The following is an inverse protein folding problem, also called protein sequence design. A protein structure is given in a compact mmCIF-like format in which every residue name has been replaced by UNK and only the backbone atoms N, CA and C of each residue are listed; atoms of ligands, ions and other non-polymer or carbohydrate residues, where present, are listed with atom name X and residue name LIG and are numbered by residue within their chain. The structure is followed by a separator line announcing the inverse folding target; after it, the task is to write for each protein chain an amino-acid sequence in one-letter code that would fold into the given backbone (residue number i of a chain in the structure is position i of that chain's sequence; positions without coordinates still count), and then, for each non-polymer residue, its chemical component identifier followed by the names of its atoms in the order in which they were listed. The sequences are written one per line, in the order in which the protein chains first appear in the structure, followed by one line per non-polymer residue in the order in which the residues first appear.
data_IF_795806781746
#
_entry.id   IF_795806781746
#
_cell.length_a   1.000
_cell.length_b   1.000
_cell.length_c   1.000
_cell.angle_alpha   90.00
_cell.angle_beta   90.00
_cell.angle_gamma   90.00
#
_symmetry.space_group_name_H-M   'P 1'
#
loop_
_entity.id
_entity.type
_entity.pdbx_description
1 polymer ?
#
# COMPACT_ATOMS: atom_id res chain seq x y z
N UNK A 1 34.24 9.13 -5.27
CA UNK A 1 33.46 9.04 -3.80
C UNK A 1 32.63 8.38 -4.61
N UNK A 2 32.21 6.87 -4.10
CA UNK A 2 31.11 5.72 -4.15
C UNK A 2 29.98 6.40 -3.20
N UNK A 3 29.34 7.54 -3.64
CA UNK A 3 28.33 7.75 -2.91
C UNK A 3 27.21 6.55 -1.86
N UNK A 4 27.38 6.74 -0.93
CA UNK A 4 26.59 5.24 0.20
C UNK A 4 25.27 6.50 -0.10
N UNK A 5 24.15 5.65 -0.36
CA UNK A 5 22.55 5.78 -0.31
C UNK A 5 22.31 5.96 1.27
N UNK A 6 21.41 6.70 2.18
CA UNK A 6 21.46 6.59 3.40
C UNK A 6 20.13 5.18 3.11
N UNK A 7 20.95 4.08 3.56
CA UNK A 7 20.18 2.90 3.88
C UNK A 7 19.57 3.26 5.53
N UNK A 8 18.57 3.20 5.95
CA UNK A 8 17.97 2.65 7.04
C UNK A 8 18.44 1.56 7.14
N UNK A 9 18.59 0.82 8.32
CA UNK A 9 18.37 -0.84 8.09
C UNK A 9 17.29 -0.73 9.24
N UNK A 10 16.99 -2.29 8.35
CA UNK A 10 16.17 -2.85 9.48
C UNK A 10 16.35 -3.69 10.74
N UNK A 11 16.69 -3.37 11.52
CA UNK A 11 17.19 -3.22 13.00
C UNK A 11 16.71 -4.31 13.77
N UNK A 12 15.33 -5.10 13.56
CA UNK A 12 14.40 -5.19 14.48
C UNK A 12 13.99 -6.56 13.46
N UNK A 13 14.17 -6.91 12.27
CA UNK A 13 13.58 -7.82 11.70
C UNK A 13 14.28 -9.01 11.95
N UNK A 14 13.53 -10.63 12.02
CA UNK A 14 14.24 -11.61 12.39
C UNK A 14 14.52 -12.05 11.13
N UNK A 15 15.82 -13.09 11.34
CA UNK A 15 16.38 -13.71 10.57
C UNK A 15 15.89 -15.00 11.24
N UNK A 16 14.94 -15.80 9.61
CA UNK A 16 14.58 -17.04 9.65
C UNK A 16 15.09 -17.62 8.59
N UNK A 17 14.66 -19.53 8.41
CA UNK A 17 15.14 -20.07 7.66
C UNK A 17 14.37 -20.17 6.31
N UNK A 18 14.62 -20.74 5.24
CA UNK A 18 13.59 -21.14 3.99
C UNK A 18 12.30 -21.63 4.29
N UNK A 19 12.49 -22.50 4.76
CA UNK A 19 10.89 -23.32 5.00
C UNK A 19 9.91 -22.54 6.21
N UNK A 20 10.23 -22.27 6.80
CA UNK A 20 9.65 -20.84 7.73
C UNK A 20 9.35 -19.92 7.19
N UNK A 21 9.97 -19.33 5.98
CA UNK A 21 9.68 -18.00 4.97
C UNK A 21 8.02 -18.72 4.38
N UNK A 22 8.81 -20.04 3.66
CA UNK A 22 7.68 -20.22 2.66
C UNK A 22 6.21 -20.59 3.74
N UNK A 23 6.39 -21.17 4.52
CA UNK A 23 5.06 -21.40 5.53
C UNK A 23 4.74 -20.14 5.80
N UNK A 24 5.27 -18.64 6.28
CA UNK A 24 4.97 -17.70 6.42
C UNK A 24 3.85 -16.88 5.74
N UNK A 25 4.70 -16.91 4.16
CA UNK A 25 4.10 -16.70 2.97
C UNK A 25 2.91 -17.62 2.65
N UNK A 26 2.92 -18.70 2.42
CA UNK A 26 1.51 -19.87 3.25
C UNK A 26 0.36 -18.94 3.55
N UNK A 27 0.74 -18.83 4.96
CA UNK A 27 -0.20 -18.48 6.30
C UNK A 27 -0.73 -17.39 5.65
N UNK A 28 -0.05 -16.03 4.92
CA UNK A 28 -0.10 -14.71 4.64
C UNK A 28 -1.95 -15.03 2.73
N UNK A 29 -1.07 -16.05 2.58
CA UNK A 29 -2.02 -16.32 0.95
C UNK A 29 -3.52 -16.94 1.58
N UNK A 30 -3.48 -17.28 2.47
CA UNK A 30 -4.48 -18.10 3.26
C UNK A 30 -4.92 -16.98 4.33
N UNK A 31 -4.82 -15.57 4.41
CA UNK A 31 -5.30 -14.46 5.65
C UNK A 31 -6.48 -13.84 4.78
N UNK A 32 -7.32 -13.99 3.92
CA UNK A 32 -7.98 -13.31 2.51
C UNK A 32 -7.77 -12.01 2.17
N UNK A 33 -6.46 -11.46 2.85
CA UNK A 33 -6.02 -10.02 2.18
C UNK A 33 -6.24 -9.93 0.75
N UNK A 34 -6.69 -8.39 0.22
CA UNK A 34 -7.55 -8.84 -1.59
C UNK A 34 -6.02 -7.81 -2.10
N UNK A 35 -5.55 -9.02 -2.49
CA UNK A 35 -4.41 -9.21 -3.00
C UNK A 35 -4.98 -8.59 -4.51
N UNK A 36 -6.08 -8.81 -4.78
CA UNK A 36 -6.02 -8.58 -6.25
C UNK A 36 -6.58 -7.18 -6.73
N UNK A 37 -7.03 -6.29 -5.79
CA UNK A 37 -6.86 -4.56 -6.30
C UNK A 37 -5.33 -3.99 -6.01
N UNK A 38 -4.85 -3.40 -7.08
CA UNK A 38 -3.48 -2.76 -7.01
C UNK A 38 -3.74 -1.54 -7.26
N UNK A 39 -4.88 -0.74 -7.16
CA UNK A 39 -4.96 0.40 -7.26
C UNK A 39 -4.54 1.49 -6.20
N UNK A 40 -3.92 0.72 -5.01
CA UNK A 40 -4.32 1.66 -3.84
C UNK A 40 -3.43 0.44 -2.33
N UNK A 41 -3.52 1.25 -1.59
CA UNK A 41 -3.50 0.46 0.13
C UNK A 41 -2.29 -0.10 0.47
N UNK A 42 -1.65 -0.56 -0.67
CA UNK A 42 -0.29 -0.81 -0.28
C UNK A 42 0.53 -1.26 0.63
N UNK A 43 0.72 0.25 1.61
CA UNK A 43 0.71 0.05 3.07
C UNK A 43 -0.02 -0.37 3.81
N UNK A 44 -1.33 -0.21 3.81
CA UNK A 44 -2.48 -1.39 4.59
C UNK A 44 -2.09 -2.62 4.90
N UNK A 45 -2.12 -3.05 3.51
CA UNK A 45 -2.22 -4.43 3.14
C UNK A 45 -0.19 -4.78 3.65
N UNK A 46 0.65 -3.85 3.87
CA UNK A 46 1.97 -4.51 4.11
C UNK A 46 2.15 -4.40 5.61
N UNK A 47 1.07 -3.29 6.35
CA UNK A 47 0.92 -2.82 8.18
C UNK A 47 0.42 -4.06 8.47
N UNK A 48 -1.00 -4.70 7.85
CA UNK A 48 -1.80 -5.80 8.35
C UNK A 48 -0.66 -7.46 8.28
N UNK A 49 0.27 -7.10 6.61
CA UNK A 49 0.96 -8.33 6.97
C UNK A 49 1.71 -8.64 8.20
N UNK A 50 2.66 -7.19 8.30
CA UNK A 50 3.52 -6.86 9.84
C UNK A 50 2.61 -7.28 11.26
N UNK A 51 1.46 -7.19 10.99
CA UNK A 51 1.03 -7.79 12.77
C UNK A 51 0.67 -9.14 12.41
N UNK A 52 0.20 -9.76 11.02
CA UNK A 52 0.09 -11.11 11.06
C UNK A 52 1.20 -12.30 11.61
N UNK A 53 2.48 -11.54 11.19
CA UNK A 53 3.47 -11.70 11.14
C UNK A 53 4.18 -11.35 12.87
N UNK A 54 4.31 -10.85 13.40
CA UNK A 54 4.25 -10.10 14.71
C UNK A 54 3.18 -11.44 15.54
N UNK A 55 2.15 -11.45 15.34
CA UNK A 55 1.24 -12.33 15.97
C UNK A 55 1.67 -14.07 16.09
N UNK A 56 2.39 -14.18 15.02
CA UNK A 56 3.37 -15.66 14.64
C UNK A 56 4.83 -15.75 15.76
N UNK A 57 5.13 -14.21 16.65
CA UNK A 57 6.25 -14.31 16.90
C UNK A 57 7.21 -14.04 15.96
N UNK A 58 7.09 -13.09 14.65
CA UNK A 58 7.90 -12.61 13.70
C UNK A 58 8.07 -11.45 13.50
N UNK A 59 9.09 -10.57 13.39
CA UNK A 59 9.00 -9.25 13.02
C UNK A 59 9.84 -9.29 11.81
N UNK A 60 9.36 -8.39 10.35
CA UNK A 60 9.63 -8.20 9.55
C UNK A 60 10.17 -7.13 9.36
N UNK A 61 10.76 -6.37 8.60
CA UNK A 61 10.95 -5.17 7.84
C UNK A 61 9.82 -4.50 6.46
N UNK A 62 10.30 -3.65 5.78
CA UNK A 62 9.55 -2.70 5.04
C UNK A 62 10.30 -2.19 4.13
N UNK A 63 10.06 -2.24 2.72
CA UNK A 63 11.10 -1.57 1.26
C UNK A 63 10.08 -0.99 0.63
N UNK A 64 10.29 0.53 0.84
CA UNK A 64 9.32 1.43 0.66
C UNK A 64 10.31 1.89 -0.57
N UNK A 65 9.54 1.62 -1.70
CA UNK A 65 10.11 1.99 -3.09
C UNK A 65 9.40 3.63 -3.53
N UNK A 66 10.29 4.63 -4.21
CA UNK A 66 9.20 5.90 -4.14
C UNK A 66 9.97 6.75 -5.98
N UNK A 67 9.22 7.30 -6.67
CA UNK A 67 8.59 7.10 -7.83
C UNK A 67 9.64 8.81 -7.82
N UNK A 68 10.11 9.33 -9.18
CA UNK A 68 10.60 10.14 -9.04
C UNK A 68 9.70 11.77 -8.55
N UNK A 69 8.44 11.53 -8.96
CA UNK A 69 7.20 12.32 -8.29
C UNK A 69 7.30 12.72 -6.61
N UNK A 70 7.70 11.26 -6.18
CA UNK A 70 7.68 11.95 -4.58
C UNK A 70 8.91 12.68 -4.09
N UNK A 71 9.99 12.07 -4.69
CA UNK A 71 11.21 13.10 -3.91
C UNK A 71 11.29 14.24 -4.86
N UNK A 72 11.08 14.51 -6.06
CA UNK A 72 11.45 15.64 -6.91
C UNK A 72 9.98 16.68 -7.31
N UNK A 73 10.23 18.32 -6.54
CA UNK A 73 9.41 18.74 -7.55
C UNK A 73 9.61 19.07 -9.03
N UNK A 74 10.60 18.97 -9.94
CA UNK A 74 11.02 18.44 -11.14
C UNK A 74 10.65 17.58 -11.79
N UNK A 75 9.60 16.34 -11.19
CA UNK A 75 9.18 15.26 -12.41
C UNK A 75 8.20 14.83 -11.73
N UNK A 76 7.04 14.52 -12.60
CA UNK A 76 5.88 13.92 -12.49
C UNK A 76 6.04 12.21 -12.72
N UNK A 77 6.72 11.45 -12.67
CA UNK A 77 7.02 10.25 -13.37
C UNK A 77 7.02 9.46 -11.72
N UNK A 78 5.94 8.40 -12.53
CA UNK A 78 5.36 7.52 -11.63
C UNK A 78 6.00 6.21 -11.73
N UNK A 79 5.23 4.97 -10.80
CA UNK A 79 5.65 3.35 -11.58
C UNK A 79 4.33 3.27 -11.87
N UNK A 80 4.38 2.55 -13.37
CA UNK A 80 3.54 2.75 -14.05
C UNK A 80 3.62 1.63 -14.61
N UNK A 81 2.95 0.75 -14.93
CA UNK A 81 2.39 -1.04 -15.52
C UNK A 81 0.83 -0.77 -16.26
N UNK A 82 1.08 -1.72 -17.14
CA UNK A 82 -0.69 -2.24 -17.60
C UNK A 82 -1.19 -2.79 -16.83
N UNK A 83 -2.58 -2.48 -16.41
CA UNK A 83 -3.65 -3.26 -15.93
C UNK A 83 -4.28 -4.08 -16.49
N UNK A 84 -3.56 -5.20 -16.07
CA UNK A 84 -4.31 -6.33 -16.60
C UNK A 84 -5.56 -7.01 -16.42
N UNK A 85 -6.40 -5.69 -15.68
CA UNK A 85 -7.85 -6.04 -14.94
C UNK A 85 -8.57 -5.01 -15.94
N UNK A 86 -7.99 -4.38 -16.41
CA UNK A 86 -8.64 -3.23 -17.25
C UNK A 86 -9.88 -2.28 -16.30
N UNK A 87 -9.43 -1.83 -15.06
CA UNK A 87 -10.64 -1.43 -14.38
C UNK A 87 -9.56 0.16 -13.97
N UNK A 88 -8.46 0.23 -14.66
CA UNK A 88 -7.88 1.72 -14.73
C UNK A 88 -8.92 2.44 -16.12
N UNK A 89 -9.55 3.27 -16.21
CA UNK A 89 -9.92 4.43 -17.26
C UNK A 89 -8.74 4.28 -18.19
N UNK A 90 -7.57 4.65 -17.84
CA UNK A 90 -6.45 4.48 -19.22
C UNK A 90 -5.95 3.20 -19.23
N UNK A 91 -6.45 2.07 -18.80
CA UNK A 91 -5.47 0.73 -19.53
C UNK A 91 -4.26 0.62 -18.15
N UNK A 92 -4.02 1.10 -17.49
CA UNK A 92 -2.51 1.66 -16.45
C UNK A 92 -2.68 2.06 -15.31
N UNK A 93 -1.75 0.86 -14.10
CA UNK A 93 -1.91 1.22 -12.96
C UNK A 93 -0.45 2.23 -12.61
N UNK A 94 -1.03 3.59 -11.91
CA UNK A 94 0.02 4.33 -11.76
C UNK A 94 0.08 4.52 -10.00
N UNK A 95 1.28 4.63 -9.71
CA UNK A 95 2.26 4.60 -8.70
C UNK A 95 2.95 5.92 -8.18
N UNK A 96 2.79 6.41 -7.13
CA UNK A 96 3.63 7.48 -6.13
C UNK A 96 5.00 6.69 -6.06
N UNK A 97 4.51 5.78 -4.93
CA UNK A 97 5.37 4.85 -4.38
C UNK A 97 5.12 3.19 -3.94
N UNK A 98 5.81 2.50 -3.60
CA UNK A 98 5.05 0.70 -3.20
C UNK A 98 5.75 0.57 -2.14
N UNK A 99 5.28 -0.15 -1.07
CA UNK A 99 5.74 -1.00 0.16
C UNK A 99 5.27 -1.99 -0.32
N UNK A 100 6.24 -3.04 0.83
CA UNK A 100 5.89 -4.56 0.56
C UNK A 100 6.89 -4.89 2.50
N UNK A 101 6.47 -5.85 2.83
CA UNK A 101 7.31 -6.35 4.24
C UNK A 101 8.42 -7.30 3.76
N UNK A 102 9.53 -7.40 4.07
CA UNK A 102 10.87 -7.67 4.03
C UNK A 102 11.04 -8.44 5.09
N UNK A 103 11.17 -10.31 4.44
CA UNK A 103 12.07 -10.89 5.86
C UNK A 103 13.22 -11.06 5.04
N UNK A 104 14.23 -11.44 6.33
CA UNK A 104 15.80 -12.04 6.35
C UNK A 104 16.01 -13.18 6.43
N UNK A 105 15.80 -14.35 5.53
CA UNK A 105 15.92 -15.46 5.71
C UNK A 105 17.25 -16.12 5.10
N UNK A 106 17.75 -16.72 5.77
CA UNK A 106 18.98 -17.63 5.70
C UNK A 106 19.23 -18.57 4.60
N UNK A 107 19.79 -18.80 3.45
CA UNK A 107 19.84 -19.82 2.62
C UNK A 107 21.11 -20.01 2.50
N UNK A 108 21.56 -20.96 2.63
CA UNK A 108 22.40 -21.60 3.28
C UNK A 108 23.89 -20.36 4.65
N UNK A 109 24.62 -20.19 3.93
CA UNK A 109 25.28 -19.35 4.97
C UNK A 109 24.72 -17.95 4.63
N UNK A 110 24.27 -17.74 3.77
CA UNK A 110 23.96 -15.88 4.20
C UNK A 110 22.29 -15.67 3.92
N UNK A 111 22.58 -14.55 4.66
CA UNK A 111 21.04 -14.28 5.15
C UNK A 111 20.76 -13.29 3.71
N UNK A 112 19.68 -13.33 3.26
CA UNK A 112 19.01 -12.30 2.04
C UNK A 112 17.21 -12.08 2.63
N UNK A 113 17.34 -10.67 1.93
CA UNK A 113 16.46 -10.02 1.99
C UNK A 113 15.43 -10.46 1.18
N UNK A 114 13.87 -11.15 1.47
CA UNK A 114 12.95 -11.62 0.77
C UNK A 114 11.86 -10.50 1.01
N UNK A 115 11.12 -10.50 -0.40
CA UNK A 115 9.81 -9.30 -0.34
C UNK A 115 8.85 -10.23 0.25
N UNK A 116 7.91 -10.13 0.63
CA UNK A 116 6.47 -10.69 0.52
C UNK A 116 5.55 -9.47 -0.25
N UNK A 117 5.16 -10.07 -1.82
CA UNK A 117 4.07 -9.02 -2.48
C UNK A 117 3.36 -9.89 -3.07
N UNK A 118 2.22 -10.64 -2.56
CA UNK A 118 1.61 -11.94 -3.43
C UNK A 118 0.93 -11.15 -4.81
N UNK A 119 0.62 -9.44 -5.01
CA UNK A 119 -0.27 -8.92 -5.46
C UNK A 119 1.09 -8.34 -7.26
N UNK A 120 2.23 -8.75 -6.99
CA UNK A 120 3.24 -8.61 -8.07
C UNK A 120 3.49 -9.92 -8.42
N UNK A 121 3.98 -10.76 -6.91
CA UNK A 121 4.61 -12.19 -6.89
C UNK A 121 3.53 -12.73 -6.36
N UNK A 122 2.63 -13.46 -6.91
CA UNK A 122 1.63 -14.97 -6.17
C UNK A 122 2.24 -16.41 -5.80
N UNK A 123 3.83 -16.33 -6.34
CA UNK A 123 4.13 -17.54 -5.96
C UNK A 123 5.09 -17.94 -5.05
N UNK A 124 5.73 -16.86 -4.90
CA UNK A 124 6.54 -17.17 -3.84
C UNK A 124 7.38 -15.26 -3.32
N UNK A 125 7.76 -15.72 -2.08
CA UNK A 125 8.86 -14.70 -1.98
C UNK A 125 10.17 -14.56 -3.01
N UNK A 126 10.38 -12.99 -3.01
CA UNK A 126 11.30 -12.68 -3.92
C UNK A 126 12.26 -12.34 -3.34
N UNK A 127 13.65 -12.13 -4.06
CA UNK A 127 14.58 -11.28 -3.59
C UNK A 127 14.15 -9.38 -3.35
N UNK A 128 14.56 -8.79 -2.85
CA UNK A 128 14.20 -7.23 -3.04
C UNK A 128 15.23 -6.76 -4.66
N UNK A 129 15.88 -7.22 -5.16
CA UNK A 129 16.44 -6.45 -6.48
C UNK A 129 15.63 -6.98 -7.52
N UNK A 130 14.82 -8.39 -7.47
CA UNK A 130 13.87 -8.97 -8.60
C UNK A 130 12.81 -8.26 -8.11
N UNK A 131 12.41 -7.60 -6.82
CA UNK A 131 10.92 -6.82 -6.62
C UNK A 131 11.02 -5.48 -7.61
N UNK A 132 12.07 -4.90 -6.79
CA UNK A 132 12.59 -3.90 -7.54
C UNK A 132 12.67 -3.52 -9.01
N UNK A 133 13.22 -4.37 -9.33
CA UNK A 133 13.10 -4.90 -10.92
C UNK A 133 11.59 -5.11 -11.52
N UNK A 134 10.94 -5.46 -10.78
CA UNK A 134 9.48 -5.73 -11.03
C UNK A 134 8.75 -3.92 -11.64
N UNK A 135 9.18 -2.99 -10.45
CA UNK A 135 8.38 -1.74 -10.53
C UNK A 135 8.49 -0.68 -11.87
N UNK A 136 9.89 -1.29 -12.80
CA UNK A 136 10.49 -1.18 -13.87
C UNK A 136 10.41 0.51 -14.21
N UNK A 137 11.07 1.20 -12.89
CA UNK A 137 10.82 2.93 -13.09
C UNK A 137 12.37 3.32 -13.05
N UNK A 138 13.13 4.28 -13.83
CA UNK A 138 14.01 4.67 -14.04
C UNK A 138 14.36 5.78 -12.36
N UNK A 139 15.48 6.01 -12.29
CA UNK A 139 15.58 6.62 -11.43
C UNK A 139 14.52 5.82 -9.50
N UNK A 140 14.20 4.95 -9.98
CA UNK A 140 13.61 4.86 -8.70
C UNK A 140 14.44 4.58 -7.65
N UNK A 141 14.59 4.97 -6.25
CA UNK A 141 15.18 4.96 -5.16
C UNK A 141 14.18 4.34 -4.02
N UNK A 142 14.68 3.39 -2.63
CA UNK A 142 14.01 2.62 -1.96
C UNK A 142 14.72 2.97 -0.68
N UNK A 143 13.89 2.44 0.58
CA UNK A 143 14.53 2.64 1.42
C UNK A 143 14.05 1.43 2.23
N UNK A 144 14.75 0.60 3.48
CA UNK A 144 14.32 -0.45 4.28
C UNK A 144 13.87 -0.28 5.71
N UNK A 145 13.44 -0.27 6.00
CA UNK A 145 13.00 0.40 7.72
C UNK A 145 12.23 -0.81 8.00
N UNK A 146 12.17 -0.34 9.67
CA UNK A 146 11.27 -1.24 10.26
C UNK A 146 9.97 -1.42 10.23
N UNK A 147 9.39 -2.41 10.67
CA UNK A 147 7.94 -2.91 10.62
C UNK A 147 6.78 -1.40 11.49
N UNK A 148 7.62 -1.00 12.09
CA UNK A 148 6.93 0.16 13.07
C UNK A 148 6.13 1.40 12.33
N UNK A 149 7.19 1.43 11.22
CA UNK A 149 6.64 2.85 10.44
C UNK A 149 5.60 2.01 9.27
N UNK A 150 4.45 2.84 9.17
CA UNK A 150 3.06 2.63 8.75
C UNK A 150 3.15 3.13 7.45
N UNK A 151 3.55 4.84 7.38
CA UNK A 151 3.49 5.57 6.39
C UNK A 151 4.21 6.80 6.18
N UNK A 152 4.57 7.91 5.41
CA UNK A 152 5.05 9.05 5.44
C UNK A 152 4.28 10.14 4.53
N UNK A 153 4.91 10.99 5.38
CA UNK A 153 4.14 12.59 4.55
C UNK A 153 5.29 13.01 3.81
N UNK A 154 5.22 13.62 2.48
CA UNK A 154 6.08 14.13 2.11
C UNK A 154 5.55 15.53 1.37
N UNK A 155 6.30 16.60 1.05
CA UNK A 155 6.03 17.78 1.08
C UNK A 155 5.64 18.40 -0.43
N UNK A 156 4.93 19.08 -0.69
CA UNK A 156 4.07 19.86 -1.88
C UNK A 156 5.46 20.59 -2.09
N UNK A 157 6.42 21.27 -1.41
CA UNK A 157 7.20 22.37 -1.78
C UNK A 157 8.81 21.54 -1.58
N UNK A 158 9.44 22.71 -2.27
CA UNK A 158 10.77 22.00 -2.01
C UNK A 158 11.46 22.51 -1.11
N UNK A 159 12.42 21.55 -0.69
CA UNK A 159 13.47 21.57 0.85
C UNK A 159 13.82 23.36 1.02
N UNK A 160 14.39 23.69 -0.07
CA UNK A 160 14.66 25.32 -0.29
C UNK A 160 14.17 26.02 0.21
N UNK A 161 12.37 26.00 -0.30
CA UNK A 161 11.30 26.81 0.67
C UNK A 161 10.85 26.56 2.01
N UNK A 162 11.42 25.79 2.31
CA UNK A 162 11.46 25.25 3.92
C UNK A 162 11.72 26.35 4.96
N UNK A 163 11.20 27.32 5.58
CA UNK A 163 11.79 27.81 6.37
C UNK A 163 12.57 27.46 7.90
N UNK A 164 13.59 27.51 8.21
CA UNK A 164 14.62 27.26 9.26
C UNK A 164 13.50 27.29 10.60
N UNK A 165 12.32 27.95 10.58
CA UNK A 165 12.00 28.23 11.83
C UNK A 165 10.38 27.20 12.22
N UNK A 166 10.12 26.83 10.89
CA UNK A 166 9.25 25.53 11.52
C UNK A 166 9.88 24.57 12.37
N UNK A 167 10.27 24.75 13.44
CA UNK A 167 10.74 23.79 14.60
C UNK A 167 9.80 22.86 15.17
N UNK A 168 8.62 22.64 14.33
CA UNK A 168 7.32 21.70 14.92
C UNK A 168 7.98 19.98 14.35
N UNK A 169 8.41 19.81 12.87
CA UNK A 169 8.53 18.82 12.62
C UNK A 169 10.27 18.40 11.92
N UNK A 170 10.97 17.98 13.32
CA UNK A 170 12.03 17.22 12.45
C UNK A 170 12.29 15.99 11.66
N UNK A 171 12.29 15.96 10.91
CA UNK A 171 11.94 14.65 9.50
C UNK A 171 13.06 13.70 10.50
N UNK A 172 12.61 12.41 10.91
CA UNK A 172 13.38 11.16 10.99
C UNK A 172 14.13 10.73 9.84
N UNK A 173 13.85 11.02 8.53
CA UNK A 173 14.93 10.71 7.58
C UNK A 173 15.30 11.55 6.57
N UNK A 174 16.45 12.44 6.77
CA UNK A 174 16.81 12.94 6.05
C UNK A 174 17.76 12.81 4.79
N UNK A 175 17.10 13.12 3.74
CA UNK A 175 17.80 12.99 2.12
C UNK A 175 18.71 13.91 2.09
N UNK A 176 19.84 13.69 1.17
CA UNK A 176 20.57 14.94 1.00
C UNK A 176 19.82 15.74 -0.67
N UNK A 177 20.08 16.87 0.04
CA UNK A 177 19.31 18.17 -1.41
C UNK A 177 19.57 17.63 -2.78
N UNK A 178 20.93 17.73 -2.51
CA UNK A 178 21.44 17.38 -4.09
C UNK A 178 20.91 15.71 -4.44
N UNK A 179 19.94 15.11 -4.23
CA UNK A 179 19.75 13.95 -3.94
C UNK A 179 17.88 13.70 -3.90
N UNK A 180 17.12 14.23 -3.24
CA UNK A 180 15.78 15.01 -3.12
C UNK A 180 15.69 16.58 -2.87
N UNK A 181 14.66 16.96 -3.54
CA UNK A 181 14.36 18.15 -3.37
C UNK A 181 13.24 18.47 -2.77
N UNK A 182 12.37 17.19 -2.40
CA UNK A 182 11.45 17.48 -2.13
C UNK A 182 11.87 16.76 -0.57
N UNK A 183 10.59 16.69 0.96
CA UNK A 183 11.13 16.00 2.02
C UNK A 183 10.30 14.33 1.69
N UNK A 184 10.84 13.20 2.13
CA UNK A 184 10.12 11.84 1.92
C UNK A 184 10.31 11.60 3.08
N UNK A 185 10.44 12.37 4.71
CA UNK A 185 11.07 12.26 5.57
C UNK A 185 10.39 12.11 6.74
N UNK A 186 9.20 12.36 7.00
CA UNK A 186 8.18 12.35 7.76
C UNK A 186 7.39 10.93 8.45
N UNK A 187 8.50 9.43 8.57
CA UNK A 187 7.33 8.32 8.16
C UNK A 187 6.48 8.60 9.83
N UNK A 188 5.62 7.69 10.15
CA UNK A 188 4.79 7.60 11.21
C UNK A 188 4.29 6.34 11.45
N UNK A 189 4.72 6.29 12.95
CA UNK A 189 3.79 4.81 12.88
C UNK A 189 2.43 4.28 13.20
N UNK A 190 2.01 3.05 13.22
CA UNK A 190 0.53 3.13 13.58
C UNK A 190 -0.24 3.23 15.12
N UNK A 191 -0.27 5.02 14.73
CA UNK A 191 -0.81 5.01 15.98
C UNK A 191 -1.40 6.20 15.93
N UNK A 192 -2.10 6.75 17.44
CA UNK A 192 -3.22 8.04 17.58
C UNK A 192 -3.96 7.82 16.43
N UNK A 193 -4.41 9.07 15.65
CA UNK A 193 -5.59 8.85 14.70
C UNK A 193 -5.71 7.69 14.20
N UNK A 194 -4.39 7.12 12.91
CA UNK A 194 -4.68 6.27 12.67
C UNK A 194 -5.05 4.52 13.16
N UNK A 195 -4.82 4.40 14.18
CA UNK A 195 -5.77 3.19 15.01
C UNK A 195 -6.63 3.91 15.29
N UNK A 196 -7.14 4.76 15.85
CA UNK A 196 -8.42 5.41 16.26
C UNK A 196 -9.90 5.42 15.69
N UNK A 197 -9.08 5.62 13.92
CA UNK A 197 -9.89 5.40 12.91
C UNK A 197 -9.77 4.57 12.23
N UNK A 198 -8.70 3.39 12.62
CA UNK A 198 -9.01 2.11 11.83
C UNK A 198 -8.56 1.97 10.52
N UNK A 199 -7.18 3.32 9.90
CA UNK A 199 -7.16 3.22 8.70
C UNK A 199 -6.68 1.91 7.92
N UNK A 200 -5.67 0.94 8.50
CA UNK A 200 -5.84 -0.95 8.13
C UNK A 200 -6.89 -0.79 7.94
N UNK A 201 -7.68 -1.33 8.71
CA UNK A 201 -9.35 -2.09 8.24
C UNK A 201 -9.92 -1.43 7.01
N UNK A 202 -10.06 -0.23 7.17
CA UNK A 202 -10.73 0.98 6.39
C UNK A 202 -9.88 0.84 5.02
N UNK A 203 -8.52 0.84 4.76
CA UNK A 203 -7.84 0.17 2.97
C UNK A 203 -8.20 -0.94 3.03
N UNK A 204 -8.05 -2.10 4.19
CA UNK A 204 -8.14 -3.39 3.57
C UNK A 204 -10.12 -3.49 2.98
N UNK A 205 -10.89 -3.23 3.78
CA UNK A 205 -12.22 -3.01 3.45
C UNK A 205 -12.39 -2.30 2.00
N UNK A 206 -11.91 -1.07 2.07
CA UNK A 206 -12.21 -0.84 0.47
C UNK A 206 -11.06 -1.73 -0.69
N UNK A 207 -10.18 -1.69 -0.64
CA UNK A 207 -10.03 -3.03 -1.22
C UNK A 207 -10.45 -4.34 -2.10
N UNK A 208 -10.89 -4.98 -0.86
CA UNK A 208 -11.84 -6.18 -0.53
C UNK A 208 -13.29 -5.73 -1.65
N UNK A 209 -13.96 -4.71 -1.01
CA UNK A 209 -15.21 -3.95 -1.62
C UNK A 209 -15.03 -3.71 -3.47
N UNK A 210 -13.70 -3.30 -3.42
CA UNK A 210 -13.75 -3.10 -4.96
C UNK A 210 -13.25 -4.04 -5.64
N UNK A 211 -12.32 -5.20 -4.95
CA UNK A 211 -12.50 -6.49 -6.03
C UNK A 211 -14.02 -7.01 -5.92
N UNK A 212 -14.87 -7.07 -5.10
CA UNK A 212 -16.67 -8.11 -5.26
C UNK A 212 -16.46 -7.11 -6.35
N UNK A 213 -16.88 -5.59 -6.72
CA UNK A 213 -17.54 -4.73 -7.16
C UNK A 213 -17.42 -4.77 -8.75
N UNK A 214 -15.57 -5.10 -8.88
CA UNK A 214 -15.02 -5.29 -10.19
C UNK A 214 -15.51 -6.83 -10.57
N UNK A 215 -15.67 -7.64 -9.91
CA UNK A 215 -16.13 -8.96 -10.42
C UNK A 215 -17.45 -9.31 -10.64
N UNK A 216 -18.46 -8.62 -9.93
CA UNK A 216 -19.76 -8.63 -9.84
C UNK A 216 -19.93 -7.62 -11.21
N UNK A 217 -20.12 -6.53 -11.02
CA UNK A 217 -20.23 -5.55 -11.75
C UNK A 217 -19.33 -5.00 -12.89
N UNK A 218 -17.93 -5.20 -13.15
CA UNK A 218 -17.71 -5.14 -14.00
C UNK A 218 -17.33 -5.79 -15.13
N UNK A 219 -16.55 -6.90 -14.35
CA UNK A 219 -15.08 -8.25 -15.53
C UNK A 219 -16.42 -8.15 -16.86
N UNK A 220 -18.03 -8.43 -16.44
CA UNK A 220 -18.30 -9.03 -17.63
C UNK A 220 -18.74 -7.84 -18.57
N UNK A 221 -18.66 -6.97 -18.34
CA UNK A 221 -19.20 -5.66 -19.01
C UNK A 221 -17.99 -5.24 -20.04
N UNK A 222 -17.08 -5.06 -19.67
CA UNK A 222 -15.44 -4.90 -19.91
C UNK A 222 -15.28 -5.14 -21.91
N UNK A 223 -16.28 -5.98 -22.25
CA UNK A 223 -16.43 -6.43 -23.59
C UNK A 223 -17.77 -5.96 -24.19
N UNK A 224 -18.67 -5.69 -23.72
CA UNK A 224 -20.25 -4.95 -24.13
C UNK A 224 -19.90 -3.75 -24.92
N UNK A 225 -20.09 -3.90 -26.40
CA UNK A 225 -20.81 -2.81 -27.15
C UNK A 225 -21.61 -1.75 -26.65
N UNK A 226 -22.56 -2.49 -26.23
CA UNK A 226 -24.28 -1.69 -25.60
C UNK A 226 -23.49 -1.07 -24.73
N UNK A 227 -22.89 -1.76 -23.68
CA UNK A 227 -22.69 -0.76 -22.18
C UNK A 227 -21.63 -0.05 -22.15
N UNK A 228 -21.05 0.80 -23.04
CA UNK A 228 -20.06 1.17 -22.96
C UNK A 228 -20.10 2.60 -22.10
N UNK A 229 -20.91 3.37 -21.96
CA UNK A 229 -21.12 4.43 -20.94
C UNK A 229 -20.99 3.80 -19.84
N UNK A 230 -21.58 2.20 -19.08
CA UNK A 230 -22.02 1.99 -17.90
C UNK A 230 -20.48 1.55 -17.55
N UNK A 231 -19.60 0.96 -18.47
CA UNK A 231 -18.13 0.43 -18.49
C UNK A 231 -17.16 1.48 -18.09
N UNK A 232 -17.14 2.95 -18.70
CA UNK A 232 -16.76 3.79 -18.68
C UNK A 232 -16.53 4.51 -17.06
N UNK A 233 -18.22 4.80 -17.16
CA UNK A 233 -18.53 4.63 -15.15
C UNK A 233 -17.82 4.30 -14.68
N UNK A 234 -18.15 3.00 -13.93
CA UNK A 234 -17.46 1.62 -13.28
C UNK A 234 -15.90 1.84 -13.36
N UNK A 235 -15.53 2.31 -14.37
CA UNK A 235 -13.65 2.35 -14.60
C UNK A 235 -13.36 3.72 -13.34
N UNK A 236 -13.88 4.29 -13.82
CA UNK A 236 -14.11 5.74 -13.36
C UNK A 236 -13.92 5.46 -11.89
N UNK A 237 -14.81 5.22 -11.33
CA UNK A 237 -15.44 4.39 -9.66
C UNK A 237 -14.17 3.52 -9.59
N UNK A 238 -13.89 2.62 -9.92
CA UNK A 238 -13.37 1.73 -9.27
C UNK A 238 -12.02 1.17 -9.47
N UNK A 239 -11.36 2.11 -11.00
CA UNK A 239 -9.92 2.11 -11.42
C UNK A 239 -9.35 3.21 -10.71
N UNK A 240 -9.98 4.35 -9.85
CA UNK A 240 -9.60 5.36 -9.18
C UNK A 240 -9.51 5.21 -7.69
N UNK A 241 -8.57 4.88 -6.90
CA UNK A 241 -9.26 4.68 -5.40
C UNK A 241 -9.82 5.85 -4.90
N UNK A 242 -9.49 7.29 -5.00
CA UNK A 242 -9.97 8.17 -4.30
C UNK A 242 -11.21 8.47 -4.56
N UNK A 243 -11.96 8.40 -5.85
CA UNK A 243 -13.09 7.89 -6.46
C UNK A 243 -14.02 6.76 -5.76
N UNK A 244 -13.65 5.73 -5.22
CA UNK A 244 -14.06 4.24 -4.56
C UNK A 244 -14.01 5.14 -3.25
N UNK A 245 -12.92 5.55 -3.08
CA UNK A 245 -13.21 5.97 -1.06
C UNK A 245 -14.14 6.95 -0.94
N UNK A 246 -14.02 8.10 -1.44
CA UNK A 246 -14.97 9.26 -1.50
C UNK A 246 -16.57 8.87 -1.84
N UNK A 247 -17.01 7.85 -2.68
CA UNK A 247 -18.43 7.24 -2.74
C UNK A 247 -18.78 6.12 -1.54
N UNK A 248 -18.07 5.52 -1.18
CA UNK A 248 -17.83 4.27 -0.14
C UNK A 248 -17.90 4.44 0.91
N UNK A 249 -16.52 4.76 1.56
CA UNK A 249 -16.14 5.06 2.54
C UNK A 249 -16.53 6.33 3.31
N UNK A 250 -16.32 7.58 2.61
CA UNK A 250 -16.65 8.83 3.15
C UNK A 250 -18.27 9.25 2.73
N UNK A 251 -18.91 8.44 2.09
CA UNK A 251 -20.07 8.83 1.39
C UNK A 251 -20.18 10.59 1.08
N UNK A 252 -19.38 11.02 0.22
CA UNK A 252 -19.14 11.97 0.01
C UNK A 252 -19.01 12.30 -1.62
N UNK A 253 -19.05 13.76 -2.39
CA UNK A 253 -18.97 13.54 -3.64
C UNK A 253 -17.36 14.10 -3.75
N UNK A 254 -17.06 14.19 -5.17
CA UNK A 254 -15.67 15.08 -5.84
C UNK A 254 -16.43 15.04 -7.27
N UNK A 255 -15.57 15.92 -8.23
CA UNK A 255 -15.77 16.92 -9.16
C UNK A 255 -15.96 15.20 -10.17
N UNK A 256 -15.85 13.80 -9.91
CA UNK A 256 -15.87 12.97 -11.21
C UNK A 256 -17.04 12.17 -10.36
N UNK A 257 -17.48 11.90 -8.97
CA UNK A 257 -18.54 11.29 -8.41
C UNK A 257 -19.53 12.50 -8.27
N UNK A 258 -19.93 13.26 -8.90
CA UNK A 258 -20.59 14.26 -8.34
C UNK A 258 -22.18 13.64 -8.47
N UNK A 259 -22.92 14.90 -8.24
CA UNK A 259 -24.39 14.54 -7.67
C UNK A 259 -25.14 13.69 -8.78
N UNK A 260 -24.64 14.29 -10.19
CA UNK A 260 -25.53 13.27 -11.40
C UNK A 260 -24.86 11.99 -11.34
N UNK A 261 -23.70 11.30 -11.23
CA UNK A 261 -22.93 10.27 -10.96
C UNK A 261 -23.66 9.22 -10.22
N UNK A 262 -23.86 9.66 -8.81
CA UNK A 262 -24.28 9.63 -7.58
C UNK A 262 -25.77 9.38 -7.81
N UNK A 263 -26.92 10.02 -8.15
CA UNK A 263 -27.97 9.80 -8.41
C UNK A 263 -28.33 8.67 -9.63
N UNK A 264 -27.58 8.59 -10.53
CA UNK A 264 -28.03 7.59 -11.74
C UNK A 264 -27.35 6.04 -11.20
N UNK A 265 -26.53 6.15 -9.98
CA UNK A 265 -25.88 4.91 -9.72
C UNK A 265 -26.22 4.63 -8.15
N UNK A 266 -27.47 5.15 -7.94
CA UNK A 266 -27.41 5.54 -6.28
C UNK A 266 -27.85 3.65 -5.71
N UNK A 267 -28.61 2.92 -6.74
CA UNK A 267 -28.94 1.64 -6.07
C UNK A 267 -27.51 1.06 -5.74
N UNK A 268 -26.65 0.98 -7.18
CA UNK A 268 -25.59 0.37 -6.54
C UNK A 268 -24.14 0.90 -5.70
N UNK A 269 -24.52 1.95 -5.29
CA UNK A 269 -23.94 2.63 -4.31
C UNK A 269 -24.51 2.38 -3.09
N UNK A 270 -25.74 2.25 -2.90
CA UNK A 270 -26.10 1.69 -1.74
C UNK A 270 -25.82 -0.14 -1.19
N UNK A 271 -25.94 -0.81 -2.47
CA UNK A 271 -25.28 -1.65 -2.04
C UNK A 271 -23.80 -2.29 -1.79
N UNK A 272 -22.87 -1.44 -2.31
CA UNK A 272 -21.90 -1.58 -2.12
C UNK A 272 -21.50 -0.67 -1.05
N UNK A 273 -22.03 0.42 -0.41
CA UNK A 273 -21.60 0.77 0.50
C UNK A 273 -22.50 -0.07 1.97
N UNK A 274 -23.27 -1.37 2.07
CA UNK A 274 -23.44 -2.17 3.27
C UNK A 274 -22.55 -3.36 2.80
N UNK A 275 -21.99 -3.81 1.70
CA UNK A 275 -21.05 -4.27 1.39
C UNK A 275 -19.73 -3.96 2.36
N UNK A 276 -19.31 -2.19 2.25
CA UNK A 276 -17.93 -1.76 2.60
C UNK A 276 -18.53 -2.14 4.16
N UNK A 277 -19.61 -1.81 4.99
CA UNK A 277 -19.57 -2.18 6.16
C UNK A 277 -19.32 -3.23 6.57
N UNK A 278 -19.82 -4.40 5.87
CA UNK A 278 -19.72 -5.30 6.37
C UNK A 278 -18.29 -6.04 6.27
N UNK A 279 -17.89 -5.92 5.45
CA UNK A 279 -16.14 -5.91 5.48
C UNK A 279 -15.48 -5.16 5.87
N UNK A 280 -15.98 -4.27 6.35
CA UNK A 280 -14.86 -2.79 7.29
C UNK A 280 -15.07 -3.89 8.75
N UNK A 281 -16.48 -4.34 8.74
CA UNK A 281 -16.40 -4.81 10.49
C UNK A 281 -15.83 -6.27 11.03
N UNK A 282 -15.59 -7.38 9.65
CA UNK A 282 -14.46 -8.31 9.32
C UNK A 282 -13.40 -7.99 9.47
N UNK A 283 -12.74 -6.59 9.19
CA UNK A 283 -11.06 -6.47 9.29
C UNK A 283 -10.77 -5.92 10.64
N UNK A 284 -12.13 -4.91 11.29
CA UNK A 284 -11.99 -4.67 12.68
C UNK A 284 -11.77 -6.07 13.54
N UNK A 285 -12.66 -6.87 13.46
CA UNK A 285 -12.40 -8.28 14.21
C UNK A 285 -10.88 -8.67 13.85
N UNK A 286 -10.65 -8.73 12.74
CA UNK A 286 -9.54 -9.63 12.31
C UNK A 286 -7.92 -8.66 13.15
N UNK A 287 -7.78 -7.40 12.78
CA UNK A 287 -7.13 -6.77 13.09
C UNK A 287 -7.15 -6.66 14.91
N UNK A 288 -8.38 -6.42 15.18
CA UNK A 288 -8.11 -7.07 16.78
C UNK A 288 -7.75 -7.89 17.54
N UNK A 289 -7.88 -9.21 16.83
CA UNK A 289 -7.69 -10.72 17.05
C UNK A 289 -5.80 -10.48 16.65
N UNK A 290 -5.38 -10.37 15.94
CA UNK A 290 -3.89 -10.03 15.78
C UNK A 290 -3.09 -9.35 17.02
N UNK A 291 -4.11 -8.10 17.26
CA UNK A 291 -3.52 -7.16 18.68
C UNK A 291 -3.25 -7.66 19.58
N UNK A 292 -4.48 -8.83 19.99
CA UNK A 292 -4.32 -9.57 21.10
C UNK A 292 -3.48 -10.75 21.20
N UNK A 293 -3.68 -11.26 19.59
CA UNK A 293 -2.16 -12.61 19.60
C UNK A 293 -0.44 -12.47 19.80
N UNK A 294 -0.74 -10.95 19.69
CA UNK A 294 1.12 -10.25 19.57
C UNK A 294 1.72 -10.37 21.15
N UNK A 295 2.75 -10.95 20.66
CA UNK A 295 3.59 -11.09 22.25
C UNK A 295 3.93 -9.95 23.01
N UNK A 296 2.88 -9.52 23.99
CA UNK A 296 3.26 -8.52 24.67
C UNK A 296 4.59 -8.04 25.15
N UNK A 297 5.42 -6.80 24.53
CA UNK A 297 6.50 -6.70 24.51
C UNK A 297 6.74 -7.21 26.23
N UNK A 298 7.97 -7.74 26.77
CA UNK A 298 8.50 -7.54 28.29
C UNK A 298 9.22 -6.31 28.53
N UNK A 299 8.45 -5.62 29.34
CA UNK A 299 8.96 -4.09 29.28
C UNK A 299 10.70 -4.82 30.52
N UNK A 300 11.64 -4.45 29.46
CA UNK A 300 12.57 -4.13 30.37
C UNK A 300 13.04 -2.83 30.77
#
# INVERSE_FOLDING_TARGET
MKRKHPLLTARKASVIDLDTANALFAAILKSDIPFGYQQANCHNITHYISLLLASKGYQCAKIWAFAPVVYSSSSSKLISFADKKNISPGGRIDWGFHVAPILQVRIGTKVRKMVIDPGLFPKSPVRYRTWLAKLKTRKLIYLIMDSEWYLFNSSMIPNSQLSPDYNEIQPNVKLPDWFADKLITDFFKYEDDCLEQHWIEKGLAINETALAFYESEVKHLLHSKVNHELVEDYKMLSGNVFNFETVFRDQNWNYEMNEDFQFRHQAIIAKYREIYEATLKKWQASVAALLIAAPKKRKK
#
